data_IF_028331883364
#
_entry.id   IF_028331883364
#
_cell.length_a   1.000
_cell.length_b   1.000
_cell.length_c   1.000
_cell.angle_alpha   90.00
_cell.angle_beta   90.00
_cell.angle_gamma   90.00
#
_symmetry.space_group_name_H-M   'P 1'
#
loop_
_entity.id
_entity.type
_entity.pdbx_description
1 polymer ?
#
# COMPACT_ATOMS: atom_id res chain seq x y z
N UNK A 1 22.79 -1.40 60.99
CA UNK A 1 21.55 -0.85 60.58
C UNK A 1 20.85 -0.05 61.48
N UNK A 2 19.78 -1.24 62.41
CA UNK A 2 19.03 -0.78 63.81
C UNK A 2 20.17 0.34 64.60
N UNK A 3 21.05 0.55 65.00
CA UNK A 3 22.00 1.68 65.64
C UNK A 3 21.80 3.41 64.70
N UNK A 4 21.42 2.63 63.57
CA UNK A 4 21.23 4.36 63.13
C UNK A 4 19.96 4.26 62.51
N UNK A 5 18.97 3.93 63.15
CA UNK A 5 17.86 4.28 62.66
C UNK A 5 16.67 4.05 63.92
N UNK A 6 17.15 4.47 65.03
CA UNK A 6 16.44 4.18 66.51
C UNK A 6 15.04 4.19 66.74
N UNK A 7 14.55 4.38 65.51
CA UNK A 7 12.80 4.52 65.28
C UNK A 7 12.63 3.40 64.51
N UNK A 8 13.12 2.33 64.15
CA UNK A 8 13.20 1.04 63.82
C UNK A 8 13.16 0.00 64.33
N UNK A 9 12.16 -1.11 64.76
CA UNK A 9 11.73 -1.95 65.70
C UNK A 9 12.29 -3.19 64.68
N UNK A 10 12.78 -4.02 65.36
CA UNK A 10 13.63 -5.30 65.12
C UNK A 10 12.35 -6.50 64.64
N UNK A 11 11.66 -6.57 65.47
CA UNK A 11 10.72 -7.31 65.07
C UNK A 11 9.35 -6.92 64.48
N UNK A 12 9.55 -5.71 63.68
CA UNK A 12 8.61 -5.10 62.98
C UNK A 12 8.82 -4.87 61.25
N UNK A 13 10.07 -5.37 61.31
CA UNK A 13 11.22 -4.79 59.92
C UNK A 13 11.82 -5.98 59.70
N UNK A 14 11.81 -5.53 57.91
CA UNK A 14 12.54 -6.90 57.05
C UNK A 14 13.57 -6.10 56.62
N UNK A 15 14.81 -6.16 56.48
CA UNK A 15 15.79 -5.55 55.63
C UNK A 15 16.17 -6.89 54.83
N UNK A 16 16.01 -6.30 53.52
CA UNK A 16 16.84 -6.54 52.39
C UNK A 16 17.82 -5.67 51.53
N UNK A 17 18.84 -6.74 51.10
CA UNK A 17 19.96 -6.40 50.52
C UNK A 17 19.33 -5.88 48.87
N UNK A 18 19.12 -4.90 48.40
CA UNK A 18 19.25 -4.51 46.82
C UNK A 18 20.35 -3.33 46.31
N UNK A 19 20.44 -3.37 44.94
CA UNK A 19 21.18 -2.18 44.20
C UNK A 19 20.70 -1.40 44.07
N UNK A 20 18.99 -1.66 44.02
CA UNK A 20 17.77 -0.68 43.59
C UNK A 20 16.48 -0.77 44.70
N UNK A 21 15.73 0.16 45.35
CA UNK A 21 14.87 0.14 45.93
C UNK A 21 13.90 -0.56 45.13
N UNK A 22 12.53 -0.84 46.02
CA UNK A 22 11.24 -1.25 45.40
C UNK A 22 10.56 -0.22 45.44
N UNK A 23 9.88 0.89 44.04
CA UNK A 23 9.30 1.92 44.28
C UNK A 23 7.69 1.14 45.17
N UNK A 24 6.95 0.12 44.67
CA UNK A 24 6.17 -0.31 45.12
C UNK A 24 5.89 -1.72 46.20
N UNK A 25 6.87 -1.65 47.17
CA UNK A 25 6.70 -2.93 47.97
C UNK A 25 5.50 -3.55 48.33
N UNK A 26 5.47 -4.49 47.99
CA UNK A 26 4.39 -5.61 48.56
C UNK A 26 5.08 -6.68 49.46
N UNK A 27 4.60 -7.04 50.90
CA UNK A 27 5.23 -8.21 51.56
C UNK A 27 4.51 -9.43 51.30
N UNK A 28 4.55 -10.34 50.63
CA UNK A 28 3.78 -12.16 49.91
C UNK A 28 4.68 -13.22 50.14
N UNK A 29 4.02 -14.28 50.54
CA UNK A 29 5.18 -15.31 51.23
C UNK A 29 6.41 -15.01 51.97
N UNK A 30 6.34 -14.35 52.98
CA UNK A 30 7.24 -14.14 54.17
C UNK A 30 8.83 -13.53 52.89
N UNK A 31 8.29 -13.27 51.61
CA UNK A 31 9.05 -11.86 50.65
C UNK A 31 8.74 -10.74 50.62
N UNK A 32 9.76 -9.70 50.66
CA UNK A 32 9.14 -8.43 49.93
C UNK A 32 9.46 -8.44 48.01
N UNK A 33 8.51 -8.29 47.36
CA UNK A 33 8.38 -7.98 45.99
C UNK A 33 7.99 -6.78 45.56
N UNK A 34 8.19 -5.75 44.43
CA UNK A 34 7.65 -5.39 43.88
C UNK A 34 5.99 -5.72 43.56
N UNK A 35 4.99 -4.80 43.58
CA UNK A 35 3.81 -4.91 42.71
C UNK A 35 3.52 -5.27 41.67
N UNK A 36 2.64 -6.17 41.08
CA UNK A 36 2.35 -6.76 40.11
C UNK A 36 1.64 -5.40 39.41
N UNK A 37 1.07 -5.34 37.88
CA UNK A 37 0.39 -4.26 37.31
C UNK A 37 -0.86 -4.43 38.14
N UNK A 38 -1.44 -5.71 38.17
CA UNK A 38 -3.05 -6.11 38.85
C UNK A 38 -2.73 -5.15 39.93
N UNK A 39 -1.75 -5.97 40.92
CA UNK A 39 -1.76 -5.05 42.52
C UNK A 39 -1.76 -3.63 42.44
N UNK A 40 -0.74 -3.16 41.55
CA UNK A 40 -1.05 -1.52 41.20
C UNK A 40 -2.32 -0.70 41.41
N UNK A 41 -2.83 -1.53 39.69
CA UNK A 41 -4.24 -0.99 39.67
C UNK A 41 -5.57 -0.88 40.91
N UNK A 42 -5.10 -2.19 41.45
CA UNK A 42 -6.25 -2.62 42.67
C UNK A 42 -5.92 -1.36 43.66
N UNK A 43 -4.80 -1.25 43.68
CA UNK A 43 -4.63 -0.15 44.81
C UNK A 43 -4.15 1.09 44.36
N UNK A 44 -5.45 1.18 43.63
CA UNK A 44 -5.52 2.71 42.88
C UNK A 44 -4.23 3.68 42.23
N UNK A 45 -2.78 2.84 42.31
CA UNK A 45 -1.71 3.13 41.42
C UNK A 45 -1.93 3.13 40.14
N UNK A 46 -1.57 4.37 39.46
CA UNK A 46 -1.41 4.70 37.94
C UNK A 46 -0.33 3.47 37.22
N UNK A 47 -1.17 3.13 35.98
CA UNK A 47 0.16 2.40 35.26
C UNK A 47 -0.32 2.73 33.91
N UNK A 48 1.12 2.35 33.39
CA UNK A 48 0.71 2.81 31.60
C UNK A 48 0.18 1.35 31.28
N UNK A 49 -0.90 1.58 30.67
CA UNK A 49 -1.24 0.71 29.80
C UNK A 49 -0.91 0.21 28.61
N UNK A 50 -1.20 -0.88 27.99
CA UNK A 50 -1.06 -2.12 26.82
C UNK A 50 -2.18 -1.12 25.44
N UNK A 51 -1.55 -1.42 24.54
CA UNK A 51 -2.48 -0.72 23.40
C UNK A 51 -3.59 -2.67 23.70
N UNK A 52 -4.68 -2.04 23.82
CA UNK A 52 -6.11 -3.13 23.83
C UNK A 52 -6.24 -3.06 25.45
N UNK A 53 -5.77 -2.70 26.46
CA UNK A 53 -6.11 -2.75 27.95
C UNK A 53 -6.81 -1.15 27.59
N UNK A 54 -7.38 -1.36 28.78
CA UNK A 54 -8.74 -0.54 29.83
C UNK A 54 -8.76 -0.86 31.04
N UNK A 55 -9.17 -0.12 32.28
CA UNK A 55 -8.97 -0.60 33.27
C UNK A 55 -10.23 -0.06 33.72
N UNK A 56 -11.18 -1.29 34.25
CA UNK A 56 -12.55 -1.14 34.60
C UNK A 56 -12.69 -2.06 35.91
N UNK A 57 -13.43 -1.52 37.01
CA UNK A 57 -13.78 -1.87 38.58
C UNK A 57 -12.21 -2.05 39.26
N UNK A 58 -11.26 -1.92 39.26
CA UNK A 58 -9.90 -1.94 39.63
C UNK A 58 -9.30 -2.81 38.76
N UNK A 59 -9.48 -3.45 38.02
CA UNK A 59 -8.91 -4.52 37.04
C UNK A 59 -8.80 -4.33 35.58
N UNK A 60 -6.99 -5.03 35.41
CA UNK A 60 -7.06 -4.63 33.86
C UNK A 60 -7.67 -5.43 32.70
N UNK A 61 -8.60 -5.01 31.90
CA UNK A 61 -9.31 -6.07 30.90
C UNK A 61 -8.61 -5.12 29.48
N UNK A 62 -8.33 -6.95 29.23
CA UNK A 62 -7.48 -6.50 27.99
C UNK A 62 -8.59 -7.29 26.75
N UNK A 63 -9.03 -6.52 25.73
CA UNK A 63 -9.87 -6.74 24.33
C UNK A 63 -8.92 -7.16 23.49
N UNK A 64 -8.90 -8.89 22.83
CA UNK A 64 -7.66 -9.23 22.22
C UNK A 64 -7.97 -8.14 20.47
N UNK A 65 -7.47 -8.17 19.95
CA UNK A 65 -7.16 -7.73 18.46
C UNK A 65 -7.81 -8.68 18.06
N UNK A 66 -8.91 -8.11 17.29
CA UNK A 66 -9.39 -9.40 15.91
C UNK A 66 -8.40 -9.89 14.76
N UNK A 67 -8.46 -11.24 14.78
CA UNK A 67 -7.55 -11.69 13.60
C UNK A 67 -8.24 -11.43 12.06
N UNK A 68 -7.13 -10.94 11.79
CA UNK A 68 -7.26 -10.68 9.60
C UNK A 68 -6.29 -9.58 10.07
N UNK A 69 -6.80 -7.95 9.05
CA UNK A 69 -6.03 -7.57 8.49
C UNK A 69 -5.11 -6.52 9.67
N UNK A 70 -4.47 -6.68 10.74
CA UNK A 70 -3.87 -6.36 11.53
C UNK A 70 -3.44 -4.62 11.49
N UNK A 71 -3.14 -4.54 10.14
CA UNK A 71 -2.25 -3.19 9.60
C UNK A 71 -2.98 -1.65 10.04
N UNK A 72 -4.33 -2.29 9.87
CA UNK A 72 -5.77 -1.11 9.77
C UNK A 72 -6.37 -1.15 10.86
N UNK A 73 -5.58 -2.19 12.05
CA UNK A 73 -6.53 -1.84 13.22
C UNK A 73 -6.22 -0.81 14.41
N UNK A 74 -6.67 0.19 14.76
CA UNK A 74 -6.99 0.80 15.54
C UNK A 74 -7.22 0.54 16.69
N UNK A 75 -6.46 0.52 18.41
CA UNK A 75 -7.16 0.79 19.69
C UNK A 75 -8.18 2.51 19.98
N UNK A 76 -9.33 2.50 20.39
CA UNK A 76 -10.16 3.69 20.46
C UNK A 76 -10.08 3.73 21.95
N UNK A 77 -9.07 3.89 22.69
CA UNK A 77 -8.73 4.42 24.17
C UNK A 77 -10.77 4.69 25.06
N UNK A 78 -10.91 5.77 24.17
CA UNK A 78 -12.42 6.09 24.28
C UNK A 78 -13.73 4.41 24.28
N UNK A 79 -13.40 4.31 23.36
CA UNK A 79 -14.58 2.96 23.03
C UNK A 79 -14.34 1.87 23.89
N UNK A 80 -13.14 1.73 23.92
CA UNK A 80 -12.19 0.03 24.56
C UNK A 80 -12.43 -0.88 23.21
N UNK A 81 -12.32 -0.47 22.33
CA UNK A 81 -12.71 -1.63 20.80
C UNK A 81 -11.50 -1.36 20.09
N UNK A 82 -11.83 -1.95 19.05
CA UNK A 82 -10.50 -1.77 17.79
C UNK A 82 -11.28 -1.64 16.76
N UNK A 83 -10.89 -0.18 16.35
CA UNK A 83 -11.94 0.41 14.84
C UNK A 83 -11.06 0.08 13.70
N UNK A 84 -11.26 -0.68 12.48
CA UNK A 84 -11.16 -0.47 11.12
C UNK A 84 -10.76 0.93 10.58
N UNK A 85 -9.12 1.30 10.80
CA UNK A 85 -9.10 2.56 9.71
C UNK A 85 -9.43 2.12 8.37
N UNK A 86 -10.81 2.37 7.61
CA UNK A 86 -11.13 2.24 6.25
C UNK A 86 -10.54 3.02 5.14
N UNK A 87 -10.12 4.51 5.83
CA UNK A 87 -9.50 5.14 5.01
C UNK A 87 -7.70 5.11 4.68
N UNK A 88 -6.94 4.62 5.81
CA UNK A 88 -6.04 3.97 5.54
C UNK A 88 -6.19 2.62 4.64
N UNK A 89 -6.84 2.07 4.71
CA UNK A 89 -6.97 0.61 3.61
C UNK A 89 -7.35 1.17 2.54
N UNK A 90 -8.64 1.80 2.38
CA UNK A 90 -9.03 2.06 0.76
C UNK A 90 -7.53 3.31 -0.01
N UNK A 91 -6.72 4.15 1.46
CA UNK A 91 -5.62 4.76 0.26
C UNK A 91 -4.53 3.56 -0.25
N UNK A 92 -4.17 2.55 0.80
CA UNK A 92 -3.40 1.62 -0.03
C UNK A 92 -4.01 0.90 -0.59
N UNK A 93 -5.42 0.30 -1.29
CA UNK A 93 -5.88 -0.04 -2.48
C UNK A 93 -5.55 0.47 -3.05
N UNK A 94 -5.86 1.78 -3.19
CA UNK A 94 -5.37 3.14 -4.27
C UNK A 94 -3.88 3.07 -4.84
N UNK A 95 -3.17 3.20 -3.93
CA UNK A 95 -1.67 2.70 -4.00
C UNK A 95 -1.14 1.54 -5.05
N UNK A 96 -1.87 0.68 -4.63
CA UNK A 96 -1.70 -0.64 -4.99
C UNK A 96 -2.35 -0.58 -6.81
N UNK A 97 -3.13 0.10 -6.93
CA UNK A 97 -3.99 0.30 -8.46
C UNK A 97 -3.28 0.93 -9.58
N UNK A 98 -2.79 2.33 -8.64
CA UNK A 98 -1.73 3.45 -9.62
C UNK A 98 -0.47 2.38 -9.45
N UNK A 99 -0.02 1.77 -8.25
CA UNK A 99 1.00 0.81 -9.10
C UNK A 99 1.29 0.16 -10.50
N UNK A 100 -0.01 -0.74 -10.56
CA UNK A 100 -0.07 -1.95 -11.19
C UNK A 100 -0.54 -1.25 -12.83
N UNK A 101 -1.34 0.40 -12.79
CA UNK A 101 -1.57 1.02 -13.97
C UNK A 101 -0.07 1.73 -14.21
N UNK A 102 1.00 2.54 -13.39
CA UNK A 102 2.07 2.52 -13.74
C UNK A 102 3.40 1.67 -14.92
N UNK A 103 2.74 0.39 -14.14
CA UNK A 103 3.56 -0.59 -14.36
C UNK A 103 3.05 -1.17 -15.66
N UNK A 104 1.48 -1.33 -16.11
CA UNK A 104 1.15 -1.52 -17.34
C UNK A 104 1.49 -0.23 -18.05
N UNK A 105 1.66 1.03 -17.82
CA UNK A 105 1.83 2.09 -19.03
C UNK A 105 3.36 1.96 -19.10
N UNK A 106 4.43 1.79 -18.61
CA UNK A 106 5.54 1.25 -18.57
C UNK A 106 6.15 0.06 -19.26
N UNK A 107 5.48 -1.05 -19.74
CA UNK A 107 5.43 -2.04 -20.25
C UNK A 107 5.09 -2.24 -21.52
N UNK A 108 4.10 -1.11 -21.78
CA UNK A 108 3.23 -1.09 -23.11
C UNK A 108 2.33 -2.26 -23.75
N UNK A 109 2.17 -2.54 -24.79
CA UNK A 109 1.95 -3.65 -25.44
C UNK A 109 2.67 -4.10 -26.90
N UNK A 110 2.08 -5.50 -26.80
CA UNK A 110 3.06 -6.50 -28.13
C UNK A 110 2.40 -5.95 -29.23
N UNK A 111 3.32 -5.15 -30.71
CA UNK A 111 2.93 -4.63 -31.85
C UNK A 111 3.32 -5.48 -32.82
N UNK A 112 2.62 -6.65 -33.51
CA UNK A 112 2.95 -7.31 -34.57
C UNK A 112 3.24 -6.77 -36.00
N UNK A 113 4.73 -7.27 -35.97
CA UNK A 113 5.37 -6.78 -37.60
C UNK A 113 5.67 -7.69 -38.19
N UNK A 114 4.67 -8.38 -39.16
CA UNK A 114 4.74 -9.53 -40.04
C UNK A 114 4.58 -10.75 -38.57
N UNK A 115 5.64 -11.98 -38.62
CA UNK A 115 4.99 -12.68 -37.69
C UNK A 115 5.49 -12.49 -36.24
N UNK A 116 6.44 -11.67 -36.32
CA UNK A 116 7.25 -11.46 -34.72
C UNK A 116 6.07 -10.08 -34.15
N UNK A 117 6.15 -10.47 -32.55
CA UNK A 117 5.53 -9.11 -32.23
C UNK A 117 7.09 -8.12 -31.15
N UNK A 118 6.73 -7.11 -31.05
CA UNK A 118 7.31 -5.80 -30.85
C UNK A 118 7.14 -5.33 -29.82
N UNK A 119 7.65 -5.50 -28.91
CA UNK A 119 7.33 -4.29 -27.46
C UNK A 119 7.06 -2.71 -27.93
N UNK A 120 6.27 -2.06 -27.73
CA UNK A 120 5.93 -0.88 -27.83
C UNK A 120 5.52 -0.02 -26.26
N UNK A 121 6.48 0.59 -25.93
CA UNK A 121 6.33 1.45 -24.23
C UNK A 121 5.42 2.36 -24.66
N UNK A 122 4.61 2.52 -23.79
CA UNK A 122 3.22 3.79 -23.72
C UNK A 122 3.63 4.74 -22.65
N UNK A 123 4.86 5.27 -22.31
CA UNK A 123 5.30 6.86 -21.87
C UNK A 123 4.97 7.65 -22.64
N UNK A 124 4.88 8.94 -21.86
CA UNK A 124 4.23 9.89 -21.99
C UNK A 124 5.18 10.59 -23.28
N UNK A 125 6.54 10.19 -23.41
CA UNK A 125 7.39 10.59 -24.65
C UNK A 125 7.47 9.75 -25.31
N UNK A 126 6.99 8.24 -25.31
CA UNK A 126 6.76 7.35 -26.34
C UNK A 126 5.34 8.14 -27.49
N UNK A 127 4.44 8.07 -26.93
CA UNK A 127 2.93 8.54 -27.06
C UNK A 127 3.17 9.95 -27.79
N UNK A 128 4.17 11.26 -27.27
CA UNK A 128 3.83 12.14 -28.14
C UNK A 128 5.28 11.83 -29.40
N UNK A 129 6.08 11.07 -29.59
CA UNK A 129 7.05 11.23 -31.03
C UNK A 129 6.41 10.33 -31.57
N UNK A 130 5.09 9.08 -31.10
CA UNK A 130 4.22 8.67 -32.19
C UNK A 130 3.86 9.77 -32.76
N UNK A 131 2.97 10.27 -32.13
CA UNK A 131 2.02 11.48 -32.43
C UNK A 131 2.88 12.40 -33.34
N UNK A 132 3.86 12.84 -32.99
CA UNK A 132 4.80 13.83 -33.91
C UNK A 132 5.21 13.46 -34.91
N UNK A 133 5.26 11.87 -34.92
CA UNK A 133 5.87 11.15 -36.57
C UNK A 133 4.67 11.67 -37.38
N UNK A 134 3.29 10.65 -36.71
CA UNK A 134 1.74 11.00 -37.74
C UNK A 134 1.93 12.39 -38.10
N UNK A 135 1.99 13.34 -37.55
CA UNK A 135 1.71 14.70 -37.62
C UNK A 135 3.13 14.91 -38.54
N UNK A 136 4.37 15.34 -38.42
CA UNK A 136 5.03 15.36 -39.34
C UNK A 136 4.95 14.71 -41.12
N UNK A 137 4.50 13.32 -40.99
CA UNK A 137 4.05 12.52 -42.25
C UNK A 137 3.25 13.04 -42.90
N UNK A 138 2.04 13.72 -41.93
CA UNK A 138 0.97 14.01 -42.69
C UNK A 138 0.72 16.26 -43.24
N UNK A 139 1.56 16.46 -42.55
CA UNK A 139 1.85 17.50 -43.05
C UNK A 139 2.60 17.56 -44.48
N UNK A 140 3.54 16.93 -44.51
CA UNK A 140 4.37 16.44 -45.56
C UNK A 140 4.11 15.90 -46.79
N UNK A 141 3.14 15.01 -47.01
CA UNK A 141 2.17 14.80 -47.63
C UNK A 141 1.08 15.43 -48.20
N UNK A 142 0.43 16.54 -47.33
CA UNK A 142 -0.87 17.22 -47.66
C UNK A 142 0.34 18.48 -48.45
N UNK A 143 1.31 19.06 -47.38
CA UNK A 143 1.74 20.29 -47.77
C UNK A 143 2.53 20.24 -49.43
N UNK A 144 3.46 19.09 -49.02
CA UNK A 144 4.86 19.03 -50.18
C UNK A 144 4.46 18.01 -51.06
N UNK A 145 3.15 17.18 -51.01
CA UNK A 145 2.71 16.22 -51.58
C UNK A 145 3.54 15.19 -51.73
N UNK A 146 4.35 14.71 -51.03
CA UNK A 146 5.27 13.85 -50.89
C UNK A 146 4.70 12.56 -50.18
N UNK A 147 5.54 11.45 -50.48
CA UNK A 147 4.97 9.66 -49.27
C UNK A 147 6.38 10.22 -49.05
N UNK A 148 6.89 9.85 -47.85
CA UNK A 148 7.82 9.64 -46.86
C UNK A 148 7.73 8.34 -46.02
N UNK A 149 8.57 7.74 -45.47
CA UNK A 149 8.54 6.82 -44.49
C UNK A 149 9.46 7.33 -43.60
N UNK A 150 9.24 7.01 -42.37
CA UNK A 150 10.50 6.72 -41.27
C UNK A 150 10.41 6.12 -39.98
N UNK A 151 11.45 5.76 -40.47
CA UNK A 151 11.95 4.64 -39.14
C UNK A 151 11.54 4.86 -37.76
N UNK A 152 10.67 3.24 -37.37
CA UNK A 152 10.17 3.38 -35.91
C UNK A 152 10.85 2.40 -35.27
N UNK A 153 11.57 2.70 -34.01
CA UNK A 153 12.41 1.86 -33.25
C UNK A 153 11.41 1.31 -31.96
N UNK A 154 11.10 0.03 -31.72
CA UNK A 154 10.62 -0.76 -30.68
C UNK A 154 11.73 -1.33 -29.47
N UNK A 155 11.48 -1.22 -28.12
CA UNK A 155 11.77 -1.25 -27.17
C UNK A 155 13.08 -2.46 -26.76
N UNK A 156 12.99 -3.61 -28.08
CA UNK A 156 14.21 -4.53 -28.71
C UNK A 156 14.80 -4.21 -30.15
N UNK A 157 14.90 -2.85 -30.04
CA UNK A 157 15.80 -1.98 -30.75
C UNK A 157 15.50 -2.78 -32.33
N UNK A 158 14.13 -3.11 -32.95
CA UNK A 158 13.60 -3.81 -34.05
C UNK A 158 13.31 -2.19 -34.42
N UNK A 159 14.26 -1.78 -35.94
CA UNK A 159 13.32 -0.99 -36.64
C UNK A 159 12.48 -1.05 -37.65
N UNK A 160 11.22 -0.63 -38.02
CA UNK A 160 10.34 -0.94 -38.90
C UNK A 160 9.88 0.71 -39.85
N UNK A 161 9.94 0.25 -40.93
CA UNK A 161 9.66 1.58 -41.66
C UNK A 161 8.28 1.73 -42.23
N UNK A 162 7.95 2.86 -41.27
CA UNK A 162 6.05 3.12 -41.71
C UNK A 162 5.85 4.31 -42.02
N UNK A 163 4.67 4.29 -43.08
CA UNK A 163 4.09 5.25 -43.65
C UNK A 163 3.37 6.34 -42.30
N UNK A 164 2.71 7.21 -43.20
CA UNK A 164 1.70 7.99 -42.24
C UNK A 164 0.57 6.82 -41.49
N UNK A 165 0.13 6.09 -42.76
CA UNK A 165 -0.89 5.12 -42.32
C UNK A 165 -0.31 4.27 -41.51
N UNK A 166 1.06 3.61 -41.07
CA UNK A 166 1.70 2.90 -40.15
C UNK A 166 1.89 3.36 -38.82
N UNK A 167 2.07 4.54 -38.82
CA UNK A 167 1.76 5.56 -37.38
C UNK A 167 0.55 5.63 -37.11
N UNK A 168 -0.52 5.57 -37.67
CA UNK A 168 -1.64 6.22 -37.40
C UNK A 168 -2.36 4.54 -36.74
N UNK A 169 -1.92 3.58 -37.20
CA UNK A 169 -2.31 2.14 -36.91
C UNK A 169 -1.71 2.24 -35.71
N UNK A 170 -0.48 2.51 -35.31
CA UNK A 170 0.47 2.31 -34.36
C UNK A 170 0.09 3.31 -33.66
N UNK A 171 -0.40 4.21 -33.33
CA UNK A 171 -1.43 5.35 -32.76
C UNK A 171 -2.41 4.54 -32.14
N UNK A 172 -3.04 4.29 -33.09
CA UNK A 172 -4.20 3.60 -32.35
C UNK A 172 -4.31 2.36 -31.51
N UNK A 173 -3.64 1.72 -31.59
CA UNK A 173 -3.37 0.58 -30.67
C UNK A 173 -2.66 0.88 -29.39
N UNK A 174 -1.84 2.33 -29.91
CA UNK A 174 -1.65 2.61 -28.14
C UNK A 174 -2.21 3.28 -27.78
N UNK A 175 -3.20 4.03 -28.45
CA UNK A 175 -4.31 5.26 -27.60
C UNK A 175 -5.24 3.88 -26.98
N UNK A 176 -5.83 2.79 -27.48
CA UNK A 176 -6.89 1.90 -27.24
C UNK A 176 -6.15 0.90 -25.98
N UNK A 177 -5.00 1.28 -26.26
CA UNK A 177 -4.04 0.46 -24.74
C UNK A 177 -4.19 1.07 -23.80
N UNK A 178 -3.63 2.39 -23.96
CA UNK A 178 -3.86 3.52 -22.66
C UNK A 178 -5.10 4.00 -22.28
N UNK A 179 -6.42 3.63 -23.11
CA UNK A 179 -7.25 3.76 -22.46
C UNK A 179 -8.12 2.48 -21.54
N UNK A 180 -7.84 1.10 -22.35
CA UNK A 180 -8.11 0.40 -21.58
C UNK A 180 -7.29 0.26 -20.32
N UNK A 181 -5.85 1.10 -19.38
CA UNK A 181 -5.10 0.80 -18.48
C UNK A 181 -6.13 2.17 -17.52
N UNK A 182 -6.52 3.14 -17.99
CA UNK A 182 -7.34 4.11 -17.49
C UNK A 182 -8.56 3.50 -16.71
N UNK A 183 -9.52 3.16 -17.84
CA UNK A 183 -10.96 2.41 -17.69
C UNK A 183 -10.36 1.19 -16.50
N UNK A 184 -9.72 0.48 -16.35
CA UNK A 184 -9.27 -0.60 -15.60
C UNK A 184 -9.02 -0.10 -14.31
N UNK A 185 -8.06 1.19 -14.46
CA UNK A 185 -8.20 2.18 -12.86
C UNK A 185 -9.01 2.34 -12.24
N UNK A 186 -9.85 3.14 -13.03
CA UNK A 186 -11.16 4.01 -12.95
C UNK A 186 -12.59 2.70 -12.35
N UNK A 187 -12.41 1.54 -12.92
CA UNK A 187 -12.71 0.13 -12.68
C UNK A 187 -13.05 -0.24 -11.54
N UNK A 188 -11.84 -0.59 -10.58
CA UNK A 188 -11.15 -0.59 -9.59
C UNK A 188 -11.10 0.10 -8.83
N UNK A 189 -10.90 1.62 -8.60
CA UNK A 189 -10.68 2.51 -7.43
C UNK A 189 -12.61 3.02 -7.57
N UNK A 190 -13.55 2.58 -8.11
CA UNK A 190 -14.67 2.80 -8.11
C UNK A 190 -15.66 1.62 -7.52
N UNK A 191 -15.04 0.67 -7.49
CA UNK A 191 -15.43 -0.47 -6.57
C UNK A 191 -15.70 -0.81 -5.39
N UNK A 192 -16.67 -0.42 -4.45
CA UNK A 192 -16.16 -0.61 -3.15
C UNK A 192 -15.66 -2.17 -2.92
N UNK A 193 -14.45 -2.40 -2.50
CA UNK A 193 -13.64 -3.92 -2.52
C UNK A 193 -13.48 -4.54 -3.64
N UNK A 194 -12.52 -5.52 -3.52
CA UNK A 194 -11.79 -5.84 -3.06
C UNK A 194 -10.61 -5.82 -2.44
N UNK A 195 -9.71 -5.70 -1.13
CA UNK A 195 -8.14 -6.08 -0.73
C UNK A 195 -7.98 -7.83 -0.93
N UNK A 196 -7.23 -8.17 -0.57
CA UNK A 196 -6.15 -7.76 -1.68
C UNK A 196 -6.29 -8.16 -3.23
N UNK A 197 -6.37 -6.93 -4.14
CA UNK A 197 -6.20 -6.84 -5.55
C UNK A 197 -4.65 -7.11 -6.15
N UNK A 198 -4.31 -8.31 -7.20
CA UNK A 198 -3.33 -8.68 -7.57
C UNK A 198 -3.36 -8.27 -8.70
N UNK A 199 -2.01 -8.00 -9.47
CA UNK A 199 -1.66 -7.61 -11.16
C UNK A 199 -2.35 -8.61 -11.85
N UNK A 200 -2.39 -9.62 -11.84
CA UNK A 200 -3.01 -10.43 -12.56
C UNK A 200 -4.52 -10.59 -12.81
N UNK A 201 -4.79 -10.01 -11.87
CA UNK A 201 -6.31 -9.78 -11.58
C UNK A 201 -6.81 -8.45 -12.16
N UNK A 202 -5.60 -7.23 -12.06
CA UNK A 202 -5.82 -5.75 -12.93
C UNK A 202 -5.51 -6.10 -14.52
N UNK A 203 -4.27 -7.38 -14.87
CA UNK A 203 -4.20 -7.48 -15.88
C UNK A 203 -5.46 -8.28 -16.98
N UNK A 204 -5.96 -8.93 -16.29
CA UNK A 204 -7.21 -9.34 -16.86
C UNK A 204 -8.38 -8.83 -17.17
N UNK A 205 -8.63 -7.81 -16.24
CA UNK A 205 -10.04 -7.08 -16.20
C UNK A 205 -9.23 -5.96 -17.70
N UNK A 206 -8.04 -5.37 -17.36
CA UNK A 206 -7.68 -4.91 -18.43
C UNK A 206 -7.50 -5.40 -19.87
N UNK A 207 -7.70 -6.35 -20.44
CA UNK A 207 -7.69 -7.34 -21.28
C UNK A 207 -9.38 -7.78 -22.08
N UNK A 208 -9.91 -7.35 -21.02
CA UNK A 208 -11.35 -7.10 -20.94
C UNK A 208 -11.72 -6.08 -21.95
N UNK A 209 -11.48 -4.81 -21.31
CA UNK A 209 -12.00 -3.75 -21.52
C UNK A 209 -10.98 -3.66 -22.89
N UNK A 210 -9.89 -3.45 -23.31
CA UNK A 210 -9.24 -3.56 -24.42
C UNK A 210 -10.15 -3.94 -25.54
N UNK A 211 -10.19 -5.26 -25.38
CA UNK A 211 -11.04 -6.68 -26.46
C UNK A 211 -12.45 -5.83 -26.57
N UNK A 212 -13.16 -5.00 -25.98
CA UNK A 212 -14.63 -4.17 -26.16
C UNK A 212 -14.20 -3.20 -26.95
N UNK A 213 -12.94 -2.18 -26.07
CA UNK A 213 -12.35 -0.83 -27.38
C UNK A 213 -12.24 -1.38 -28.75
N UNK A 214 -11.41 -2.34 -28.42
CA UNK A 214 -11.23 -2.74 -30.28
C UNK A 214 -12.42 -3.46 -31.44
N UNK A 215 -13.34 -3.54 -30.63
CA UNK A 215 -14.92 -4.11 -31.46
C UNK A 215 -15.75 -2.99 -31.81
N UNK A 216 -15.55 -1.93 -31.09
CA UNK A 216 -16.02 -0.37 -31.29
C UNK A 216 -15.72 0.24 -32.75
#
# INVERSE_FOLDING_TARGET
>A
IFGYYPNIQKDNSTIIERDTPFNYPIFDNNTIREMTREEKVANDIEITLEVGEFIENKKIIKVPKPQGDDKYLNWDKEKHLWILDTEAQKKDYFDVIDNFKATSLEYGFDYKVGEKEHRQRCRDKDIIFIAMSALLLFLVKTFMNKEIKKTWYFEDNFGVSLDLMGFIQLMFFGSTFIQSVYDTENYFKTKVNPFPLTKDEFEKKRKEIHSSLAKG
#
